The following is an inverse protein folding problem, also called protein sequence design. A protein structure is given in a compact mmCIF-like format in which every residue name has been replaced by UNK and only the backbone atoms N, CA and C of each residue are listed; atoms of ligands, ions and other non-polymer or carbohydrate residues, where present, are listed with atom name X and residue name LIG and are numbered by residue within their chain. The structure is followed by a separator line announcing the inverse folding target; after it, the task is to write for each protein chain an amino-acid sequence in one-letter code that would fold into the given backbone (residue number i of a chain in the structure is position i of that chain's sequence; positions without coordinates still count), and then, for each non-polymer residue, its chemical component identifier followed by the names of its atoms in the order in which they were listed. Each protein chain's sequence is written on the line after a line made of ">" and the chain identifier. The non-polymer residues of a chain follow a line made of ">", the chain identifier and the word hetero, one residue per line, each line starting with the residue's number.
data_IF_731251143831
#
_entry.id   IF_731251143831
#
_cell.length_a   1.000
_cell.length_b   1.000
_cell.length_c   1.000
_cell.angle_alpha   90.00
_cell.angle_beta   90.00
_cell.angle_gamma   90.00
#
_symmetry.space_group_name_H-M   'P 1'
#
loop_
_entity.id
_entity.type
_entity.pdbx_description
1 polymer ?
#
# COMPACT_ATOMS: atom_id res chain seq x y z
N UNK A 1 -0.06 22.98 -79.09
CA UNK A 1 0.56 21.83 -79.08
C UNK A 1 0.90 22.49 -77.39
N UNK A 2 -0.19 22.23 -76.52
CA UNK A 2 -0.11 22.81 -74.91
C UNK A 2 0.12 22.15 -74.06
N UNK A 3 1.31 21.75 -73.21
CA UNK A 3 1.60 20.50 -72.45
C UNK A 3 1.17 21.39 -70.79
N UNK A 4 -0.28 20.51 -70.69
CA UNK A 4 -0.38 20.87 -69.31
C UNK A 4 0.39 20.30 -68.25
N UNK A 5 1.12 20.76 -67.53
CA UNK A 5 1.62 20.26 -65.96
C UNK A 5 1.31 20.19 -65.49
N UNK A 6 0.78 19.17 -64.25
CA UNK A 6 0.18 18.52 -63.74
C UNK A 6 0.90 18.61 -62.12
N UNK A 7 0.49 19.43 -61.25
CA UNK A 7 1.46 19.43 -59.76
C UNK A 7 0.76 18.49 -58.95
N UNK A 8 1.26 17.30 -58.92
CA UNK A 8 1.05 16.86 -57.59
C UNK A 8 1.17 16.61 -55.91
N UNK A 9 0.91 17.64 -55.53
CA UNK A 9 0.54 18.17 -54.14
C UNK A 9 0.79 16.63 -52.69
N UNK A 10 2.15 16.63 -52.51
CA UNK A 10 2.26 15.37 -51.69
C UNK A 10 1.76 15.88 -50.03
N UNK A 11 0.93 15.70 -49.32
CA UNK A 11 0.89 16.14 -48.16
C UNK A 11 1.37 15.68 -47.15
N UNK A 12 2.51 15.44 -46.39
CA UNK A 12 2.95 15.02 -45.19
C UNK A 12 2.75 15.23 -43.95
N UNK A 13 1.67 14.34 -43.82
CA UNK A 13 1.16 14.12 -42.53
C UNK A 13 2.11 13.77 -41.30
N UNK A 14 2.39 14.95 -40.28
CA UNK A 14 3.30 14.59 -39.18
C UNK A 14 2.73 13.89 -38.49
N UNK A 15 2.64 12.59 -38.09
CA UNK A 15 2.20 12.05 -36.78
C UNK A 15 2.99 12.58 -35.25
N UNK A 16 2.66 13.66 -34.66
CA UNK A 16 3.21 13.93 -33.98
C UNK A 16 3.15 12.84 -32.82
N UNK A 17 3.93 12.08 -32.99
CA UNK A 17 4.05 10.96 -31.50
C UNK A 17 4.22 11.61 -30.09
N UNK A 18 3.28 11.68 -29.06
CA UNK A 18 3.24 12.72 -28.03
C UNK A 18 4.08 11.78 -26.98
N UNK A 19 5.23 11.47 -27.03
CA UNK A 19 5.78 10.70 -25.59
C UNK A 19 5.20 11.48 -24.46
N UNK A 20 4.47 10.45 -23.65
CA UNK A 20 3.91 10.42 -22.54
C UNK A 20 5.65 10.09 -21.63
N UNK A 21 6.10 10.99 -21.20
CA UNK A 21 6.56 10.91 -19.95
C UNK A 21 6.17 10.52 -18.34
N UNK A 22 5.45 9.18 -18.79
CA UNK A 22 5.38 9.10 -17.18
C UNK A 22 6.68 9.05 -16.22
N UNK A 23 6.14 10.15 -15.33
CA UNK A 23 7.74 10.00 -14.11
C UNK A 23 7.23 8.95 -13.38
N UNK A 24 7.89 7.57 -12.83
CA UNK A 24 7.46 7.36 -11.83
C UNK A 24 6.80 7.69 -10.83
N UNK A 25 6.00 7.84 -9.89
CA UNK A 25 5.15 8.30 -9.33
C UNK A 25 6.08 7.47 -7.53
N UNK A 26 6.89 8.32 -6.96
CA UNK A 26 7.21 7.92 -5.89
C UNK A 26 6.47 7.75 -4.94
N UNK A 27 5.48 7.04 -4.58
CA UNK A 27 4.89 6.94 -3.67
C UNK A 27 5.23 6.00 -2.81
N UNK A 28 5.31 6.28 -1.13
CA UNK A 28 6.14 5.31 0.12
C UNK A 28 5.02 5.50 0.93
N UNK A 29 5.00 4.37 1.78
CA UNK A 29 3.68 4.72 2.84
C UNK A 29 4.08 3.19 3.53
N UNK A 30 2.99 3.53 4.94
CA UNK A 30 3.02 1.92 6.21
C UNK A 30 2.28 2.31 7.11
N UNK A 31 1.82 1.41 7.63
CA UNK A 31 0.96 1.48 9.04
C UNK A 31 1.99 1.50 10.10
N UNK A 32 1.46 2.57 10.25
CA UNK A 32 2.64 3.06 11.85
C UNK A 32 2.10 2.52 13.17
N UNK A 33 1.06 2.43 13.36
CA UNK A 33 0.04 2.25 14.43
C UNK A 33 -1.42 1.53 14.54
N UNK A 34 -1.70 0.39 15.03
CA UNK A 34 -0.89 -0.47 15.58
C UNK A 34 0.65 -0.65 14.60
N UNK A 35 1.82 -0.85 14.89
CA UNK A 35 2.66 -1.16 14.86
C UNK A 35 2.76 -2.47 13.50
N UNK A 36 2.74 -1.89 12.08
CA UNK A 36 2.99 -3.21 11.24
C UNK A 36 4.06 -3.81 11.28
N UNK A 37 4.45 -5.17 10.52
CA UNK A 37 5.37 -5.97 10.89
C UNK A 37 7.10 -5.28 9.90
N UNK A 38 6.68 -4.61 9.13
CA UNK A 38 7.71 -3.55 8.34
C UNK A 38 8.17 -2.50 9.96
N UNK A 39 6.98 -1.97 10.40
CA UNK A 39 7.26 -1.37 11.30
C UNK A 39 7.98 -1.64 12.94
N UNK A 40 7.71 -3.04 12.82
CA UNK A 40 8.38 -3.81 14.24
C UNK A 40 10.02 -4.02 13.45
N UNK A 41 10.19 -4.56 12.11
CA UNK A 41 11.46 -4.62 11.86
C UNK A 41 12.39 -3.34 12.18
N UNK A 42 11.73 -1.73 11.58
CA UNK A 42 12.37 -1.09 11.57
C UNK A 42 12.99 -0.27 12.91
N UNK A 43 11.96 -0.81 13.99
CA UNK A 43 12.04 -0.60 15.20
C UNK A 43 12.98 -1.49 16.29
N UNK A 44 13.77 -2.52 15.33
CA UNK A 44 14.63 -3.70 15.82
C UNK A 44 13.85 -4.60 16.82
N UNK A 45 11.96 -4.96 16.53
CA UNK A 45 11.46 -5.46 17.75
C UNK A 45 11.68 -7.10 17.06
N UNK A 46 12.27 -7.59 15.78
CA UNK A 46 11.82 -8.28 15.13
C UNK A 46 13.35 -8.87 14.65
N UNK A 47 13.89 -9.94 14.92
CA UNK A 47 15.03 -10.15 14.02
C UNK A 47 14.92 -10.88 12.53
N UNK A 48 16.53 -10.59 12.40
CA UNK A 48 16.18 -10.96 10.76
C UNK A 48 15.81 -10.15 10.01
N UNK A 49 15.37 -9.58 10.03
CA UNK A 49 14.11 -8.49 8.91
C UNK A 49 14.70 -8.48 7.81
N UNK A 50 16.10 -8.20 7.09
CA UNK A 50 16.75 -8.30 6.09
C UNK A 50 16.74 -6.37 5.88
N UNK A 51 16.51 -5.81 4.37
CA UNK A 51 16.14 -4.73 3.73
C UNK A 51 15.38 -3.80 4.64
N UNK A 52 14.01 -4.49 4.69
CA UNK A 52 12.81 -3.65 5.11
C UNK A 52 12.94 -2.60 6.45
N UNK A 53 14.32 -3.14 7.36
CA UNK A 53 14.56 -2.06 8.49
C UNK A 53 15.04 -0.71 8.31
N UNK A 54 15.06 -0.63 6.89
CA UNK A 54 15.86 0.69 6.41
C UNK A 54 14.90 1.47 5.16
N UNK A 55 13.89 0.99 4.88
CA UNK A 55 12.73 0.82 3.86
C UNK A 55 11.43 0.83 4.06
N UNK A 56 11.00 1.01 5.37
CA UNK A 56 9.49 0.09 5.63
C UNK A 56 8.39 0.89 5.10
N UNK A 57 8.97 1.95 4.16
CA UNK A 57 7.78 2.24 3.34
C UNK A 57 7.82 2.04 2.35
N UNK A 58 8.40 1.03 1.68
CA UNK A 58 8.61 0.21 0.50
C UNK A 58 8.02 -0.78 0.05
N UNK A 59 7.03 -1.22 0.74
CA UNK A 59 6.70 -2.64 0.45
C UNK A 59 5.50 -2.15 -0.64
N UNK A 60 5.56 -2.04 -2.19
CA UNK A 60 5.04 -1.95 -3.28
C UNK A 60 5.16 -3.07 -4.17
N UNK A 61 3.56 -3.19 -4.51
CA UNK A 61 3.88 -4.15 -5.72
C UNK A 61 2.34 -4.13 -6.38
N UNK A 62 2.03 -4.66 -7.22
CA UNK A 62 0.50 -4.94 -8.28
C UNK A 62 -0.61 -4.65 -7.20
N UNK A 63 -1.85 -4.19 -7.82
CA UNK A 63 -2.80 -4.19 -6.85
C UNK A 63 -3.39 -5.65 -6.73
N UNK A 64 -3.92 -6.20 -5.50
CA UNK A 64 -4.99 -7.14 -5.89
C UNK A 64 -4.05 -8.40 -4.87
N UNK A 65 -2.95 -8.11 -4.58
CA UNK A 65 -2.44 -8.86 -3.84
C UNK A 65 -2.45 -9.03 -2.41
N UNK A 66 -1.92 -10.47 -1.90
CA UNK A 66 -2.89 -10.72 -0.33
C UNK A 66 -1.45 -11.50 0.40
N UNK A 67 -0.73 -10.61 0.52
CA UNK A 67 0.70 -11.44 1.43
C UNK A 67 0.99 -10.33 1.71
N UNK A 68 2.29 -10.21 2.69
CA UNK A 68 2.71 -9.18 3.42
C UNK A 68 3.86 -8.49 2.80
N UNK A 69 4.35 -8.93 1.60
CA UNK A 69 5.63 -8.59 1.44
C UNK A 69 6.01 -7.70 -0.37
N UNK A 70 4.54 -8.17 -1.04
CA UNK A 70 3.92 -7.39 -2.08
C UNK A 70 4.69 -8.42 -2.92
N UNK A 71 5.09 -9.58 -2.92
CA UNK A 71 5.80 -10.17 -4.14
C UNK A 71 7.59 -10.00 -4.08
N UNK A 72 7.83 -9.00 -3.36
CA UNK A 72 9.00 -8.36 -3.61
C UNK A 72 9.89 -9.60 -2.86
N UNK A 73 11.13 -10.04 -3.12
CA UNK A 73 11.50 -11.13 -2.63
C UNK A 73 12.37 -10.76 -1.82
N UNK A 74 13.06 -9.76 -1.90
CA UNK A 74 14.00 -9.46 -1.14
C UNK A 74 13.36 -8.74 0.52
N UNK A 75 11.62 -9.09 0.70
CA UNK A 75 11.01 -8.53 1.74
C UNK A 75 10.14 -9.57 2.12
N UNK A 76 10.48 -11.30 1.61
CA UNK A 76 10.09 -12.13 1.64
C UNK A 76 9.40 -12.91 3.10
N UNK A 77 10.37 -12.32 4.18
CA UNK A 77 10.51 -12.10 5.61
C UNK A 77 9.16 -11.35 6.19
N UNK A 78 8.66 -10.78 5.48
CA UNK A 78 7.18 -9.88 6.16
C UNK A 78 6.47 -11.11 6.18
N UNK A 79 6.50 -11.85 5.34
CA UNK A 79 5.24 -13.34 5.04
C UNK A 79 5.24 -14.13 5.87
N UNK A 80 6.79 -14.68 6.66
CA UNK A 80 7.12 -15.89 7.17
C UNK A 80 6.05 -15.74 8.42
N UNK A 81 5.71 -16.19 8.71
CA UNK A 81 4.77 -16.66 10.07
C UNK A 81 5.44 -17.65 11.10
N UNK A 82 6.88 -18.11 11.12
CA UNK A 82 7.20 -18.80 11.94
C UNK A 82 8.73 -17.75 12.75
N UNK A 83 8.46 -16.49 12.42
CA UNK A 83 8.98 -15.30 12.93
C UNK A 83 8.30 -14.93 14.13
N UNK A 84 8.96 -14.15 15.52
CA UNK A 84 8.38 -13.83 16.25
C UNK A 84 7.26 -12.27 16.03
N UNK A 85 6.41 -12.25 15.47
CA UNK A 85 5.35 -10.91 15.04
C UNK A 85 4.98 -10.79 16.49
N UNK A 86 5.60 -9.38 16.87
CA UNK A 86 4.59 -9.11 17.94
C UNK A 86 3.30 -8.18 17.61
N UNK A 87 1.88 -8.93 18.70
CA UNK A 87 0.57 -8.70 18.54
C UNK A 87 0.71 -7.67 19.59
N UNK A 88 -0.20 -6.40 19.26
CA UNK A 88 -0.98 -5.36 19.69
C UNK A 88 -1.98 -5.65 20.21
N UNK A 89 -2.24 -5.42 21.64
CA UNK A 89 -4.06 -5.99 22.42
C UNK A 89 -4.28 -4.85 22.11
N UNK A 90 -5.60 -5.21 21.46
CA UNK A 90 -6.84 -3.96 21.14
C UNK A 90 -8.58 -4.62 21.82
N UNK A 91 -9.31 -3.72 21.55
CA UNK A 91 -10.27 -3.99 21.50
C UNK A 91 -11.02 -4.00 20.16
N UNK A 92 -12.42 -3.85 20.05
CA UNK A 92 -12.97 -4.53 19.03
C UNK A 92 -13.20 -3.63 17.77
N UNK A 93 -12.43 -2.43 17.85
CA UNK A 93 -12.49 -0.92 17.57
C UNK A 93 -11.46 -1.00 17.63
N UNK A 94 -10.26 -0.63 16.23
CA UNK A 94 -9.33 -0.45 15.76
C UNK A 94 -8.69 0.29 14.94
N UNK A 95 -7.99 1.35 15.48
CA UNK A 95 -7.81 2.71 14.56
C UNK A 95 -6.21 2.59 14.16
N UNK A 96 -6.06 2.34 12.79
CA UNK A 96 -5.02 2.04 11.63
C UNK A 96 -4.69 3.45 11.30
N UNK A 97 -3.40 3.83 11.89
CA UNK A 97 -2.55 5.02 10.63
C UNK A 97 -1.39 4.71 10.19
N UNK A 98 -1.68 5.46 8.87
CA UNK A 98 -0.66 5.01 7.48
C UNK A 98 -0.13 6.22 8.15
N UNK A 99 1.41 6.66 7.93
CA UNK A 99 2.31 7.35 7.49
C UNK A 99 3.26 6.94 6.35
N UNK A 100 2.77 8.49 5.56
CA UNK A 100 3.45 8.57 4.43
C UNK A 100 4.54 9.61 4.21
N UNK A 101 5.74 8.83 3.47
CA UNK A 101 7.44 9.71 3.58
C UNK A 101 7.28 10.05 1.74
N UNK A 102 6.15 9.87 1.20
CA UNK A 102 5.89 10.31 -0.24
C UNK A 102 4.54 10.07 -0.56
N UNK A 103 3.65 11.19 -0.82
CA UNK A 103 1.99 10.87 -0.69
C UNK A 103 2.05 10.73 -2.07
N UNK A 104 0.80 10.16 -2.86
CA UNK A 104 0.61 10.04 -3.73
C UNK A 104 -1.21 10.11 -3.54
N UNK A 105 -1.51 10.33 -4.98
CA UNK A 105 -3.12 10.06 -5.39
C UNK A 105 -3.69 8.61 -5.26
N UNK A 106 -4.82 8.58 -4.07
CA UNK A 106 -5.45 7.27 -3.11
C UNK A 106 -6.67 7.48 -3.55
N UNK A 107 -6.92 5.75 -4.77
CA UNK A 107 -7.91 5.47 -4.84
C UNK A 107 -8.63 5.23 -3.82
N UNK A 108 -8.14 4.19 -3.08
CA UNK A 108 -9.17 3.91 -1.48
C UNK A 108 -7.73 3.19 -0.69
N UNK A 109 -8.17 2.21 0.71
CA UNK A 109 -7.54 1.87 1.73
C UNK A 109 -8.47 0.30 1.62
N UNK A 110 -8.01 -0.67 2.08
CA UNK A 110 -8.88 -1.82 1.76
C UNK A 110 -7.74 -2.41 3.30
N UNK A 111 -8.80 -3.05 4.06
CA UNK A 111 -8.57 -4.32 5.07
C UNK A 111 -8.86 -5.13 5.09
N UNK A 112 -7.98 -6.41 5.28
CA UNK A 112 -8.22 -7.77 5.45
C UNK A 112 -7.86 -8.61 6.16
N UNK A 113 -8.90 -9.64 6.93
CA UNK A 113 -8.43 -10.82 7.56
C UNK A 113 -8.47 -12.06 6.37
N UNK A 114 -7.82 -13.07 6.54
CA UNK A 114 -7.43 -13.94 5.71
C UNK A 114 -8.28 -13.47 4.23
N UNK A 115 -9.04 -13.59 3.96
CA UNK A 115 -9.82 -13.69 2.59
C UNK A 115 -10.69 -12.64 2.86
N UNK A 116 -11.40 -12.20 3.70
CA UNK A 116 -12.13 -11.39 3.75
C UNK A 116 -12.04 -9.93 4.50
N UNK A 117 -12.52 -9.35 3.32
CA UNK A 117 -12.26 -7.69 3.71
C UNK A 117 -13.23 -7.23 4.59
N UNK A 118 -12.50 -6.52 5.48
CA UNK A 118 -13.30 -6.28 6.86
C UNK A 118 -13.40 -4.77 6.96
N UNK A 119 -13.07 -3.80 5.93
CA UNK A 119 -13.36 -2.46 5.42
C UNK A 119 -12.48 -1.92 4.64
N UNK A 120 -13.19 -0.80 3.76
CA UNK A 120 -12.47 -0.14 2.81
C UNK A 120 -12.78 1.16 3.23
N UNK A 121 -11.79 2.59 2.66
CA UNK A 121 -12.01 3.72 2.83
C UNK A 121 -11.72 4.47 1.45
N UNK A 122 -12.15 5.27 0.80
CA UNK A 122 -11.98 5.44 -0.33
C UNK A 122 -11.48 7.14 -0.16
N UNK A 123 -10.21 6.94 -0.86
CA UNK A 123 -9.57 7.89 -1.21
C UNK A 123 -9.73 9.22 -2.24
N UNK A 124 -10.72 9.09 -3.25
CA UNK A 124 -11.55 10.12 -4.15
C UNK A 124 -10.46 10.57 -5.09
N UNK A 125 -9.53 9.32 -5.30
CA UNK A 125 -8.18 10.10 -6.38
C UNK A 125 -7.64 11.12 -5.92
N UNK A 126 -7.78 11.85 -4.39
CA UNK A 126 -7.09 12.97 -3.71
C UNK A 126 -5.34 12.52 -2.94
N UNK A 127 -4.51 13.27 -3.24
CA UNK A 127 -3.09 13.04 -2.20
C UNK A 127 -3.31 13.25 -0.56
N UNK A 128 -3.11 12.12 -0.30
CA UNK A 128 -3.65 12.55 1.85
C UNK A 128 -3.12 13.37 2.52
N UNK A 129 -3.10 13.42 3.14
CA UNK A 129 -2.68 14.15 4.63
C UNK A 129 -0.78 13.42 4.57
N UNK A 130 0.17 13.98 5.32
CA UNK A 130 1.22 12.69 5.93
C UNK A 130 0.91 12.20 6.81
N UNK A 131 -0.46 11.87 7.50
CA UNK A 131 -1.00 10.54 8.31
C UNK A 131 -2.71 10.84 7.85
N UNK A 132 -3.09 9.41 7.94
CA UNK A 132 -4.44 9.04 7.44
C UNK A 132 -4.63 8.14 8.75
N UNK A 133 -5.86 7.87 8.83
CA UNK A 133 -6.35 6.98 10.30
C UNK A 133 -7.60 6.30 9.94
N UNK A 134 -7.97 5.12 10.26
CA UNK A 134 -8.76 4.92 9.64
C UNK A 134 -9.74 3.72 10.81
N UNK A 135 -10.53 3.85 11.55
CA UNK A 135 -10.79 3.17 12.57
C UNK A 135 -11.96 2.08 11.99
N UNK A 136 -11.50 0.80 11.84
CA UNK A 136 -11.89 -0.81 11.72
C UNK A 136 -12.99 -1.23 12.61
N UNK A 137 -13.78 -1.75 12.51
CA UNK A 137 -14.55 -2.90 13.48
C UNK A 137 -14.24 -4.22 13.22
N UNK A 138 -13.76 -4.87 14.34
CA UNK A 138 -13.34 -6.34 14.51
C UNK A 138 -13.99 -6.86 15.28
N UNK A 139 -15.64 -6.69 15.31
CA UNK A 139 -16.31 -7.00 17.01
C UNK A 139 -16.85 -8.37 16.14
N UNK A 140 -16.43 -9.16 14.97
CA UNK A 140 -16.63 -10.28 14.48
C UNK A 140 -15.26 -11.15 14.75
N UNK A 141 -14.18 -10.95 15.54
CA UNK A 141 -13.01 -11.60 15.55
C UNK A 141 -12.09 -11.69 16.71
N UNK A 142 -11.90 -12.73 16.92
CA UNK A 142 -11.30 -12.54 18.74
C UNK A 142 -9.79 -12.93 18.61
N UNK A 143 -8.97 -13.15 19.28
CA UNK A 143 -7.67 -13.41 19.55
C UNK A 143 -6.60 -13.09 18.98
N UNK A 144 -5.59 -14.12 18.16
CA UNK A 144 -4.87 -13.41 17.59
C UNK A 144 -4.90 -13.16 16.05
N UNK A 145 -5.50 -12.30 15.34
CA UNK A 145 -5.27 -11.74 14.29
C UNK A 145 -3.81 -11.40 13.38
N UNK A 146 -4.06 -11.40 12.01
CA UNK A 146 -3.27 -10.46 11.01
C UNK A 146 -4.36 -9.67 9.97
N UNK A 147 -3.95 -8.49 9.96
CA UNK A 147 -4.75 -7.51 9.26
C UNK A 147 -3.77 -7.45 8.18
N UNK A 148 -4.26 -7.19 7.12
CA UNK A 148 -3.42 -6.88 5.82
C UNK A 148 -3.83 -5.37 5.38
N UNK A 149 -3.40 -4.55 5.90
CA UNK A 149 -3.79 -3.35 5.32
C UNK A 149 -3.29 -2.88 3.70
N UNK A 150 -4.18 -1.93 2.94
CA UNK A 150 -3.46 -2.13 1.45
C UNK A 150 -3.93 -0.41 1.24
N UNK A 151 -2.87 0.09 0.76
CA UNK A 151 -2.83 1.52 -0.20
C UNK A 151 -2.96 1.77 -1.47
N UNK A 152 -4.04 1.80 -2.04
CA UNK A 152 -4.22 1.34 -3.61
C UNK A 152 -4.25 2.80 -4.38
N UNK A 153 -3.01 3.04 -5.18
CA UNK A 153 -2.30 4.02 -5.81
C UNK A 153 -3.49 4.37 -6.72
N UNK A 154 -4.06 5.37 -7.10
CA UNK A 154 -5.32 5.40 -8.17
C UNK A 154 -4.58 6.11 -9.50
N UNK A 155 -3.59 6.16 -9.65
CA UNK A 155 -3.14 6.60 -11.47
C UNK A 155 -2.23 5.68 -11.54
N UNK A 156 -1.50 4.62 -11.00
CA UNK A 156 -0.91 3.33 -11.21
C UNK A 156 -1.42 1.92 -10.92
N UNK A 157 -0.89 0.77 -11.57
CA UNK A 157 -1.03 -0.06 -11.68
C UNK A 157 -0.77 -1.14 -9.87
N UNK A 158 -0.19 0.03 -8.88
CA UNK A 158 0.54 -0.57 -7.75
C UNK A 158 -0.05 0.06 -6.30
N UNK A 159 0.00 -1.03 -5.42
CA UNK A 159 -0.39 -0.45 -4.02
C UNK A 159 0.72 -0.56 -2.92
N UNK A 160 0.57 -0.25 -1.96
CA UNK A 160 1.26 -0.05 -0.74
C UNK A 160 1.05 -1.57 0.26
N UNK A 161 1.11 -2.48 0.77
CA UNK A 161 0.75 -3.38 1.95
C UNK A 161 1.72 -3.30 2.95
N UNK A 162 0.96 -3.86 4.29
CA UNK A 162 1.10 -3.85 5.28
C UNK A 162 0.39 -4.46 6.16
N UNK A 163 1.31 -5.46 6.86
CA UNK A 163 0.43 -6.48 7.39
C UNK A 163 0.63 -6.28 9.18
N UNK A 164 -0.75 -5.88 9.70
CA UNK A 164 -0.32 -5.83 11.24
C UNK A 164 -0.79 -7.30 11.93
N UNK A 165 0.12 -7.72 12.77
CA UNK A 165 -0.66 -8.79 13.81
C UNK A 165 -0.93 -7.84 15.39
N UNK A 166 -2.42 -8.75 15.69
CA UNK A 166 -3.80 -7.94 17.01
C UNK A 166 -3.83 -9.37 17.66
N UNK A 167 -4.11 -8.51 18.59
CA UNK A 167 -4.50 -9.48 19.66
C UNK A 167 -5.91 -9.05 20.22
N UNK A 168 -6.99 -9.32 19.21
CA UNK A 168 -8.39 -8.68 19.63
C UNK A 168 -9.41 -9.35 20.86
N UNK A 169 -9.97 -8.96 21.29
CA UNK A 169 -11.07 -9.10 22.57
C UNK A 169 -9.70 -9.01 24.13
N UNK A 170 -8.11 -8.67 23.71
CA UNK A 170 -7.42 -8.40 24.93
C UNK A 170 -8.08 -7.31 25.57
N UNK A 171 -8.10 -7.09 26.75
CA UNK A 171 -8.06 -6.10 27.91
C UNK A 171 -7.33 -4.65 27.60
N UNK A 172 -6.81 -4.00 26.46
CA UNK A 172 -6.12 -3.07 26.21
C UNK A 172 -6.87 -2.07 26.18
N UNK A 173 -6.71 -1.10 26.81
CA UNK A 173 -6.87 0.21 27.97
C UNK A 173 -6.38 1.17 25.87
N UNK A 174 -7.17 1.65 25.97
CA UNK A 174 -7.81 2.24 24.76
C UNK A 174 -6.39 3.53 24.85
N UNK A 175 -5.51 3.45 24.05
CA UNK A 175 -4.65 4.41 24.10
C UNK A 175 -4.87 5.97 23.91
N UNK A 176 -4.04 6.85 24.69
CA UNK A 176 -4.52 7.64 24.92
C UNK A 176 -4.15 8.92 23.61
#
# INVERSE_FOLDING_TARGET
>A
MRRTLTLAAVAVIAFATTVFNTTPAFAHGYVNAPASRQANCAAGKVPDCGNIVYEPQSVEGPKGLRNCHANIPQFAQLSDESKPWPATSVGNRVTFTWTFTARHATLNYEYYIGNTRVAVFNGNGQQPPQTVSHTVDLSGYSGRQKVLAIWNISDTANAFYSCIDLQVGGSGNPNP
#
